data_IF_336599846401
#
_entry.id   IF_336599846401
#
_cell.length_a   1.000
_cell.length_b   1.000
_cell.length_c   1.000
_cell.angle_alpha   90.00
_cell.angle_beta   90.00
_cell.angle_gamma   90.00
#
_symmetry.space_group_name_H-M   'P 1'
#
loop_
_entity.id
_entity.type
_entity.pdbx_description
1 polymer ?
#
# COMPACT_ATOMS: atom_id res chain seq x y z
N UNK A 1 -9.26 -6.53 13.07
CA UNK A 1 -7.44 -6.31 12.37
C UNK A 1 -7.76 -6.25 10.84
N UNK A 2 -6.36 -5.92 10.70
CA UNK A 2 -6.20 -5.45 9.13
C UNK A 2 -5.91 -6.79 8.25
N UNK A 3 -6.06 -7.42 8.88
CA UNK A 3 -5.45 -9.38 8.93
C UNK A 3 -4.86 -10.09 9.50
N UNK A 4 -4.60 -11.44 9.17
CA UNK A 4 -4.19 -12.43 9.94
C UNK A 4 -2.58 -12.67 9.62
N UNK A 5 -1.80 -13.21 10.84
CA UNK A 5 -0.43 -13.19 11.02
C UNK A 5 -0.57 -15.26 11.49
N UNK A 6 0.32 -15.93 10.86
CA UNK A 6 -0.32 -17.03 10.94
C UNK A 6 1.17 -17.52 11.49
N UNK A 7 1.12 -18.02 12.81
CA UNK A 7 2.38 -18.55 13.11
C UNK A 7 2.20 -19.77 13.52
N UNK A 8 2.09 -20.95 12.56
CA UNK A 8 1.89 -22.21 12.49
C UNK A 8 3.42 -22.65 12.80
N UNK A 9 3.88 -23.13 14.13
CA UNK A 9 5.16 -23.35 14.25
C UNK A 9 5.57 -25.10 14.72
N UNK A 10 4.45 -25.67 15.25
CA UNK A 10 4.50 -26.97 15.77
C UNK A 10 4.91 -28.18 14.63
N UNK A 11 4.23 -28.10 13.33
CA UNK A 11 5.10 -29.17 12.65
C UNK A 11 6.50 -28.86 11.93
N UNK A 12 6.81 -27.72 12.37
CA UNK A 12 8.49 -27.46 12.48
C UNK A 12 9.51 -28.07 13.44
N UNK A 13 8.70 -27.70 14.75
CA UNK A 13 9.90 -27.85 15.98
C UNK A 13 9.71 -29.03 16.79
N UNK A 14 8.01 -29.35 16.58
CA UNK A 14 7.56 -30.93 17.24
C UNK A 14 7.43 -31.83 16.76
N UNK A 15 7.00 -31.76 15.60
CA UNK A 15 6.80 -33.18 14.81
C UNK A 15 7.80 -33.46 13.95
N UNK A 16 8.08 -34.69 13.75
CA UNK A 16 8.96 -34.82 12.81
C UNK A 16 9.24 -34.44 11.35
N UNK A 17 10.58 -34.25 10.67
CA UNK A 17 10.90 -33.63 9.33
C UNK A 17 10.09 -35.12 8.54
N UNK A 18 9.47 -36.12 9.04
CA UNK A 18 8.90 -37.29 7.99
C UNK A 18 7.78 -36.59 7.87
N UNK A 19 7.06 -35.95 8.19
CA UNK A 19 5.45 -35.80 8.11
C UNK A 19 5.62 -34.60 7.29
N UNK A 20 6.93 -33.74 6.28
CA UNK A 20 6.35 -32.64 6.07
C UNK A 20 6.53 -32.66 4.42
N UNK A 21 6.48 -33.66 3.89
CA UNK A 21 6.14 -34.11 2.81
C UNK A 21 4.66 -34.05 2.28
N UNK A 22 3.57 -34.51 3.52
CA UNK A 22 2.44 -34.96 3.44
C UNK A 22 1.97 -33.65 3.89
N UNK A 23 2.84 -32.99 4.80
CA UNK A 23 1.89 -31.58 5.49
C UNK A 23 2.35 -30.27 4.86
N UNK A 24 3.26 -30.36 3.92
CA UNK A 24 3.61 -29.07 2.89
C UNK A 24 2.48 -28.94 2.06
N UNK A 25 2.04 -30.00 1.26
CA UNK A 25 0.79 -29.69 0.12
C UNK A 25 -0.19 -29.14 1.07
N UNK A 26 -0.79 -29.64 2.20
CA UNK A 26 -1.95 -29.20 2.98
C UNK A 26 -1.24 -27.91 3.46
N UNK A 27 -0.61 -27.49 3.98
CA UNK A 27 -0.09 -26.42 3.94
C UNK A 27 -0.49 -25.16 3.18
N UNK A 28 0.32 -25.01 1.84
CA UNK A 28 0.16 -24.58 0.68
C UNK A 28 -1.32 -24.36 0.09
N UNK A 29 -2.14 -25.14 0.11
CA UNK A 29 -3.58 -25.51 0.05
C UNK A 29 -4.53 -24.50 1.10
N UNK A 30 -4.02 -24.84 2.22
CA UNK A 30 -4.64 -24.01 3.59
C UNK A 30 -4.18 -22.41 3.14
N UNK A 31 -2.87 -21.96 2.74
CA UNK A 31 -2.67 -20.60 3.07
C UNK A 31 -3.44 -20.02 1.35
N UNK A 32 -3.66 -20.69 0.66
CA UNK A 32 -4.25 -20.09 -1.05
C UNK A 32 -5.72 -20.32 -0.09
N UNK A 33 -6.59 -20.90 0.42
CA UNK A 33 -7.72 -20.92 0.60
C UNK A 33 -8.22 -19.55 1.93
N UNK A 34 -7.20 -19.65 2.45
CA UNK A 34 -7.29 -18.78 3.80
C UNK A 34 -7.17 -16.75 2.98
N UNK A 35 -5.92 -17.35 2.05
CA UNK A 35 -5.73 -15.94 1.81
C UNK A 35 -7.10 -15.39 0.84
N UNK A 36 -7.43 -16.07 -0.27
CA UNK A 36 -8.52 -15.93 -0.99
C UNK A 36 -9.88 -15.17 0.20
N UNK A 37 -10.21 -15.67 0.85
CA UNK A 37 -10.99 -15.47 2.24
C UNK A 37 -10.68 -13.95 2.87
N UNK A 38 -9.49 -13.56 3.05
CA UNK A 38 -8.98 -12.51 3.39
C UNK A 38 -9.09 -11.27 2.31
N UNK A 39 -8.46 -11.84 1.08
CA UNK A 39 -8.64 -10.59 0.41
C UNK A 39 -10.01 -9.80 -0.32
N UNK A 40 -11.05 -10.98 -0.15
CA UNK A 40 -12.35 -11.01 -0.32
C UNK A 40 -13.24 -9.94 0.50
N UNK A 41 -12.30 -9.79 1.89
CA UNK A 41 -12.63 -8.85 3.14
C UNK A 41 -11.75 -7.87 2.80
N UNK A 42 -10.93 -7.41 1.87
CA UNK A 42 -9.92 -6.54 2.17
C UNK A 42 -8.45 -6.30 3.04
N UNK A 43 -8.09 -7.92 3.52
CA UNK A 43 -7.80 -7.99 4.14
C UNK A 43 -6.45 -8.86 4.24
N UNK A 44 -5.01 -8.31 4.88
CA UNK A 44 -3.87 -8.99 4.68
C UNK A 44 -3.71 -10.73 5.04
N UNK A 45 -2.84 -11.45 4.69
CA UNK A 45 -2.27 -12.60 5.04
C UNK A 45 -0.46 -12.68 5.12
N UNK A 46 -0.28 -12.29 7.02
CA UNK A 46 0.96 -12.62 6.61
C UNK A 46 1.26 -14.60 7.76
N UNK A 47 2.56 -14.68 7.20
CA UNK A 47 2.80 -15.76 7.21
C UNK A 47 4.46 -15.54 7.79
N UNK A 48 4.64 -16.05 9.61
CA UNK A 48 5.90 -16.13 10.24
C UNK A 48 6.39 -17.82 10.28
N UNK A 49 7.10 -17.30 9.73
CA UNK A 49 8.22 -18.49 9.50
C UNK A 49 9.66 -18.74 9.79
N UNK A 50 10.48 -20.20 10.35
CA UNK A 50 11.63 -20.12 10.72
C UNK A 50 12.86 -20.09 9.34
N UNK A 51 13.82 -20.14 9.54
CA UNK A 51 14.39 -19.89 7.87
C UNK A 51 14.48 -20.97 7.18
N UNK A 52 14.49 -20.77 6.24
CA UNK A 52 14.90 -21.92 4.65
C UNK A 52 16.04 -21.15 3.86
N UNK A 53 16.32 -21.92 3.15
CA UNK A 53 17.60 -21.78 2.27
C UNK A 53 17.52 -22.67 1.16
N UNK A 54 18.54 -22.40 0.31
CA UNK A 54 18.07 -22.83 -1.09
C UNK A 54 18.61 -24.17 -1.24
N UNK A 55 17.72 -25.22 -1.94
CA UNK A 55 17.95 -26.36 -1.79
C UNK A 55 18.89 -27.03 -2.61
N UNK A 56 19.91 -26.04 -3.28
CA UNK A 56 20.88 -26.02 -3.88
C UNK A 56 22.32 -26.39 -3.31
N UNK A 57 22.26 -25.67 -2.06
CA UNK A 57 23.31 -25.52 -0.80
C UNK A 57 23.44 -26.92 0.07
N UNK A 58 22.34 -28.11 0.09
CA UNK A 58 21.98 -28.67 0.89
C UNK A 58 21.91 -27.67 2.44
N UNK A 59 22.06 -27.17 2.44
CA UNK A 59 21.44 -26.98 4.17
C UNK A 59 20.29 -26.78 5.18
N UNK A 60 20.59 -27.01 6.01
CA UNK A 60 18.85 -27.67 6.64
C UNK A 60 18.40 -26.45 6.94
N UNK A 61 17.21 -26.16 6.22
CA UNK A 61 15.98 -25.52 6.77
C UNK A 61 14.88 -25.90 7.16
N UNK A 62 13.84 -25.56 6.85
CA UNK A 62 12.71 -25.62 7.07
C UNK A 62 11.60 -25.69 6.29
N UNK A 63 11.84 -26.70 5.31
CA UNK A 63 11.36 -26.22 3.63
C UNK A 63 9.88 -26.87 4.01
N UNK A 64 9.30 -27.35 4.75
CA UNK A 64 7.27 -27.61 5.11
C UNK A 64 6.73 -26.04 4.87
N UNK A 65 7.38 -25.54 5.19
CA UNK A 65 6.32 -23.83 4.74
C UNK A 65 6.69 -23.44 3.65
N UNK A 66 7.18 -24.08 2.32
CA UNK A 66 7.27 -23.84 0.92
C UNK A 66 7.02 -22.96 0.79
N UNK A 67 7.88 -21.40 1.06
CA UNK A 67 7.97 -20.34 0.19
C UNK A 67 7.14 -20.23 -1.10
N UNK A 68 7.86 -20.61 -1.92
CA UNK A 68 7.74 -20.34 -3.26
C UNK A 68 6.38 -21.00 -3.55
N UNK A 69 5.58 -21.92 -3.40
CA UNK A 69 4.29 -22.33 -3.41
C UNK A 69 3.54 -21.22 -2.48
N UNK A 70 3.47 -20.72 -1.99
CA UNK A 70 2.92 -20.03 -0.89
C UNK A 70 2.83 -18.48 -1.30
N UNK A 71 4.07 -18.10 -2.01
CA UNK A 71 4.57 -16.61 -2.38
C UNK A 71 3.11 -15.77 -3.33
N UNK A 72 2.72 -16.56 -3.85
CA UNK A 72 1.38 -15.69 -5.02
C UNK A 72 0.25 -14.97 -4.20
N UNK A 73 0.09 -16.01 -2.88
CA UNK A 73 -1.06 -15.89 -2.01
C UNK A 73 -0.54 -14.92 -0.65
N UNK A 74 0.43 -15.13 -0.43
CA UNK A 74 0.41 -14.24 0.64
C UNK A 74 0.63 -12.55 0.60
N UNK A 75 0.70 -11.41 1.26
CA UNK A 75 1.08 -10.35 1.32
C UNK A 75 2.43 -10.00 2.38
N UNK A 76 2.86 -10.83 3.03
CA UNK A 76 3.97 -10.67 4.07
C UNK A 76 4.64 -11.62 4.50
N UNK A 77 5.92 -12.47 4.55
CA UNK A 77 6.75 -13.52 5.11
C UNK A 77 7.39 -12.69 6.18
N UNK A 78 7.16 -13.32 7.30
CA UNK A 78 8.25 -12.80 8.48
C UNK A 78 9.10 -13.77 8.77
N UNK A 79 10.24 -14.00 8.38
CA UNK A 79 11.01 -14.89 8.69
C UNK A 79 11.75 -14.38 10.26
N UNK A 80 11.66 -15.90 11.22
CA UNK A 80 12.07 -15.78 12.17
C UNK A 80 14.00 -16.40 12.73
N UNK A 81 14.43 -14.74 11.88
CA UNK A 81 15.68 -14.73 11.79
C UNK A 81 16.88 -14.69 13.69
N UNK A 82 16.65 -15.64 14.08
CA UNK A 82 16.63 -15.84 15.53
C UNK A 82 16.73 -17.44 15.91
N UNK A 83 17.15 -17.13 17.30
CA UNK A 83 17.20 -18.58 17.84
C UNK A 83 18.19 -19.87 16.86
N UNK A 84 19.00 -19.47 16.27
CA UNK A 84 20.58 -20.14 15.56
C UNK A 84 21.25 -20.58 16.96
N UNK A 85 21.51 -19.95 17.90
CA UNK A 85 21.78 -20.82 18.71
C UNK A 85 21.02 -20.89 19.93
N UNK A 86 20.72 -22.35 20.12
CA UNK A 86 20.18 -22.37 22.06
C UNK A 86 20.69 -23.42 22.52
N UNK A 87 21.04 -24.56 22.55
CA UNK A 87 21.78 -25.50 23.33
C UNK A 87 23.32 -25.38 23.10
N UNK A 88 24.08 -24.34 22.21
CA UNK A 88 25.06 -24.09 22.28
C UNK A 88 25.49 -23.22 22.08
N UNK A 89 26.79 -22.67 23.17
CA UNK A 89 26.70 -21.04 22.65
C UNK A 89 27.08 -20.01 21.75
N UNK A 90 26.74 -19.04 21.24
CA UNK A 90 26.79 -18.32 20.35
C UNK A 90 25.66 -16.93 19.93
N UNK A 91 25.64 -16.74 18.50
CA UNK A 91 25.23 -15.77 18.09
C UNK A 91 23.67 -15.99 18.01
N UNK A 92 22.70 -15.27 18.45
CA UNK A 92 21.30 -15.55 18.20
C UNK A 92 20.95 -16.04 16.71
N UNK A 93 22.11 -15.03 16.21
CA UNK A 93 21.15 -14.91 14.49
C UNK A 93 22.23 -14.25 13.56
N UNK A 94 23.29 -14.70 13.60
CA UNK A 94 24.49 -14.61 12.81
C UNK A 94 24.13 -13.57 11.44
N UNK A 95 24.63 -12.60 11.41
CA UNK A 95 24.44 -11.67 9.78
C UNK A 95 24.47 -12.76 8.51
N UNK A 96 25.49 -13.49 8.65
CA UNK A 96 26.13 -14.81 6.94
C UNK A 96 24.67 -15.43 7.29
N UNK A 97 24.59 -15.60 8.17
CA UNK A 97 23.14 -17.04 8.12
C UNK A 97 21.71 -15.94 7.62
N UNK A 98 21.50 -15.00 8.34
CA UNK A 98 20.68 -13.93 7.92
C UNK A 98 20.32 -13.54 6.61
N UNK A 99 21.63 -12.97 6.11
CA UNK A 99 21.88 -12.97 4.53
C UNK A 99 21.65 -14.36 3.13
N UNK A 100 22.01 -15.53 4.25
CA UNK A 100 21.68 -16.31 3.36
C UNK A 100 20.42 -16.77 2.70
N UNK A 101 19.94 -16.47 4.70
CA UNK A 101 17.99 -17.02 4.23
C UNK A 101 17.32 -15.83 3.21
N UNK A 102 17.89 -14.59 3.36
CA UNK A 102 17.62 -13.74 2.34
C UNK A 102 17.78 -13.59 1.00
N UNK A 103 18.52 -14.33 0.80
CA UNK A 103 19.02 -14.45 -0.52
C UNK A 103 18.05 -15.51 -1.12
N UNK A 104 17.93 -17.18 -0.63
CA UNK A 104 16.97 -17.96 -0.55
C UNK A 104 15.53 -16.89 -0.72
N UNK A 105 14.87 -16.45 -0.20
CA UNK A 105 13.54 -15.89 -0.01
C UNK A 105 13.51 -14.74 -0.89
N UNK A 106 14.36 -14.30 -1.16
CA UNK A 106 14.25 -13.04 -2.11
C UNK A 106 14.42 -14.10 -3.67
N UNK A 107 14.67 -15.12 -3.68
CA UNK A 107 14.55 -15.78 -5.14
C UNK A 107 13.37 -16.60 -5.48
N UNK A 108 12.28 -16.79 -4.64
CA UNK A 108 11.20 -17.46 -4.65
C UNK A 108 9.85 -16.43 -3.38
N UNK A 109 10.44 -15.30 -3.56
CA UNK A 109 9.49 -14.31 -2.73
C UNK A 109 9.44 -13.06 -3.30
N UNK A 110 8.70 -12.11 -3.98
CA UNK A 110 9.18 -10.93 -4.06
C UNK A 110 9.13 -10.31 -2.75
N UNK A 111 10.98 -9.61 -2.51
CA UNK A 111 11.62 -8.75 -1.93
C UNK A 111 10.74 -7.89 -1.47
N UNK A 112 9.42 -6.97 -1.24
CA UNK A 112 8.72 -6.22 -0.61
C UNK A 112 7.93 -7.05 0.30
N UNK A 113 7.27 -8.38 0.22
CA UNK A 113 6.66 -9.02 0.55
C UNK A 113 7.62 -9.42 2.12
N UNK A 114 8.82 -9.48 2.84
CA UNK A 114 10.00 -9.96 3.09
C UNK A 114 10.24 -9.15 4.15
N UNK A 115 9.78 -9.47 5.53
CA UNK A 115 10.38 -9.10 6.70
C UNK A 115 11.54 -9.80 8.17
N UNK A 116 12.37 -8.85 8.47
CA UNK A 116 13.34 -9.92 9.27
C UNK A 116 12.67 -9.67 10.06
N UNK A 117 12.95 -10.83 11.69
CA UNK A 117 13.01 -11.21 12.47
C UNK A 117 14.23 -10.19 13.35
N UNK A 118 13.91 -9.71 14.76
CA UNK A 118 14.80 -8.85 15.26
C UNK A 118 14.71 -9.15 16.61
N UNK A 119 15.31 -10.11 17.86
CA UNK A 119 14.74 -10.68 18.75
C UNK A 119 15.62 -9.11 20.13
N UNK A 120 14.12 -9.13 20.72
CA UNK A 120 14.50 -8.50 21.84
C UNK A 120 15.22 -8.84 23.18
N UNK A 121 15.92 -10.09 22.87
CA UNK A 121 16.24 -10.59 24.19
C UNK A 121 17.71 -11.27 23.81
N UNK A 122 18.20 -11.63 24.81
CA UNK A 122 19.60 -12.32 24.75
C UNK A 122 19.47 -13.60 25.44
N UNK A 123 20.62 -14.37 24.87
CA UNK A 123 20.95 -16.04 25.18
C UNK A 123 22.35 -15.79 26.66
N UNK A 124 22.01 -16.59 27.23
CA UNK A 124 23.40 -16.96 28.49
C UNK A 124 23.21 -18.09 28.85
N UNK A 125 24.73 -18.40 28.65
CA UNK A 125 25.05 -20.07 28.98
C UNK A 125 25.72 -20.48 29.92
N UNK A 126 25.85 -21.60 30.54
CA UNK A 126 27.05 -21.98 31.60
C UNK A 126 28.18 -22.53 30.40
N UNK A 127 28.71 -22.21 30.34
CA UNK A 127 30.48 -22.83 29.65
C UNK A 127 31.24 -23.68 30.59
N UNK A 128 31.31 -22.99 31.68
CA UNK A 128 32.51 -23.92 32.92
C UNK A 128 31.62 -23.71 34.22
N UNK A 129 31.85 -24.81 34.88
CA UNK A 129 31.61 -24.80 36.29
C UNK A 129 33.13 -25.34 36.83
N UNK A 130 33.64 -25.10 37.95
CA UNK A 130 34.39 -24.84 38.84
C UNK A 130 34.17 -24.98 40.84
N UNK A 131 34.85 -25.92 41.17
CA UNK A 131 34.14 -26.37 42.43
C UNK A 131 32.87 -27.63 42.95
N UNK A 132 32.19 -27.24 43.62
CA UNK A 132 31.35 -28.45 43.74
C UNK A 132 30.02 -27.39 44.62
N UNK A 133 28.62 -27.99 43.44
CA UNK A 133 27.74 -26.97 43.24
C UNK A 133 27.11 -27.70 44.42
N UNK A 134 26.06 -27.03 45.31
CA UNK A 134 24.99 -27.70 46.57
C UNK A 134 24.27 -28.65 45.19
N UNK A 135 23.31 -29.65 46.08
CA UNK A 135 22.48 -30.57 45.16
C UNK A 135 21.86 -30.19 44.38
N UNK A 136 20.87 -28.88 44.52
CA UNK A 136 19.66 -28.34 43.61
C UNK A 136 20.68 -27.12 42.87
N UNK A 137 21.49 -26.60 43.38
CA UNK A 137 22.24 -25.77 42.43
C UNK A 137 23.08 -26.45 40.85
N UNK A 138 23.53 -27.55 41.47
CA UNK A 138 23.92 -28.52 40.60
C UNK A 138 23.30 -29.05 39.26
N UNK A 139 21.71 -29.02 39.35
CA UNK A 139 20.92 -29.77 38.68
C UNK A 139 20.71 -28.26 37.71
N UNK A 140 20.75 -26.95 37.73
CA UNK A 140 20.58 -25.85 37.27
C UNK A 140 21.53 -25.20 36.90
N UNK A 141 23.11 -25.49 37.40
CA UNK A 141 24.38 -24.76 37.36
C UNK A 141 25.45 -25.99 36.75
N UNK A 142 24.89 -26.52 35.26
CA UNK A 142 25.99 -27.09 34.24
C UNK A 142 25.78 -26.92 33.13
N UNK A 143 27.21 -27.46 32.49
CA UNK A 143 27.25 -26.75 31.31
C UNK A 143 26.42 -27.84 30.05
N UNK A 144 25.21 -28.59 30.43
CA UNK A 144 24.07 -29.33 29.81
C UNK A 144 23.11 -28.67 29.71
N UNK A 145 22.78 -27.30 30.19
CA UNK A 145 21.35 -26.81 30.73
C UNK A 145 21.18 -26.17 29.95
N UNK A 146 19.71 -25.55 28.74
CA UNK A 146 19.31 -24.71 27.96
C UNK A 146 20.31 -23.10 29.11
N UNK A 147 20.10 -22.24 27.68
CA UNK A 147 20.29 -21.15 27.91
C UNK A 147 19.52 -20.44 28.64
N UNK A 148 20.17 -19.82 29.36
CA UNK A 148 18.78 -18.22 30.16
C UNK A 148 18.90 -17.22 29.22
N UNK A 149 17.33 -16.90 29.14
CA UNK A 149 17.06 -15.90 28.56
C UNK A 149 17.15 -14.60 29.18
N UNK A 150 17.39 -13.73 28.49
CA UNK A 150 17.76 -12.48 29.48
C UNK A 150 16.85 -10.80 28.14
N UNK A 151 16.39 -10.24 29.15
CA UNK A 151 15.64 -8.75 28.08
C UNK A 151 16.70 -8.39 27.65
N UNK A 152 16.68 -7.82 26.48
CA UNK A 152 17.82 -7.12 25.96
C UNK A 152 17.77 -6.04 26.49
N UNK A 153 17.38 -4.70 26.86
CA UNK A 153 17.81 -3.57 27.57
C UNK A 153 18.58 -4.21 29.14
N UNK A 154 18.23 -4.64 29.84
CA UNK A 154 18.92 -5.62 30.82
C UNK A 154 20.16 -5.87 30.66
N UNK A 155 21.02 -6.24 29.39
CA UNK A 155 22.29 -6.76 29.01
C UNK A 155 22.85 -5.83 29.52
N UNK A 156 23.54 -5.06 29.68
CA UNK A 156 24.41 -3.60 29.71
C UNK A 156 24.18 -3.69 31.18
N UNK A 157 23.51 -3.79 32.11
CA UNK A 157 23.49 -3.77 33.66
C UNK A 157 23.91 -5.42 34.06
N UNK A 158 23.56 -6.46 33.43
CA UNK A 158 23.80 -6.99 33.44
C UNK A 158 25.47 -7.73 33.46
N UNK A 159 26.26 -7.36 32.28
CA UNK A 159 27.79 -7.07 32.01
C UNK A 159 28.08 -6.49 33.29
N UNK A 160 27.55 -5.38 33.44
CA UNK A 160 28.17 -3.99 34.09
C UNK A 160 28.09 -5.09 36.21
N UNK A 161 27.34 -5.35 36.35
CA UNK A 161 27.22 -6.36 37.72
C UNK A 161 28.07 -7.07 37.97
N UNK A 162 28.73 -8.12 37.07
CA UNK A 162 29.66 -8.60 37.00
C UNK A 162 31.25 -8.08 36.65
N UNK A 163 31.40 -6.81 36.23
CA UNK A 163 32.72 -5.94 35.66
C UNK A 163 33.09 -6.69 34.42
N UNK A 164 31.83 -7.10 33.53
CA UNK A 164 31.96 -7.90 32.26
C UNK A 164 31.64 -6.45 30.85
N UNK A 165 32.86 -6.29 30.46
CA UNK A 165 32.51 -5.41 29.14
C UNK A 165 31.99 -6.14 27.57
N UNK A 166 30.91 -5.87 27.74
CA UNK A 166 30.25 -5.52 25.88
C UNK A 166 31.31 -6.03 24.84
N UNK A 167 31.26 -6.74 23.86
CA UNK A 167 31.97 -6.78 22.83
C UNK A 167 31.04 -6.59 21.32
N UNK A 168 31.05 -6.16 20.93
CA UNK A 168 30.35 -6.18 19.87
C UNK A 168 31.38 -6.99 18.50
N UNK A 169 30.45 -7.93 18.12
CA UNK A 169 31.22 -9.03 17.08
C UNK A 169 30.82 -8.42 15.53
N UNK A 170 31.54 -8.08 14.61
CA UNK A 170 30.96 -7.22 13.85
C UNK A 170 30.80 -8.19 12.53
N UNK A 171 31.31 -9.32 12.52
CA UNK A 171 30.82 -10.63 11.82
C UNK A 171 29.76 -11.27 11.82
N UNK A 172 29.32 -11.71 13.34
CA UNK A 172 28.16 -11.83 13.78
C UNK A 172 27.07 -10.69 13.66
N UNK A 173 27.43 -9.60 13.99
CA UNK A 173 26.59 -8.48 14.00
C UNK A 173 25.86 -8.40 14.95
N UNK A 174 26.73 -8.76 16.52
CA UNK A 174 26.06 -9.30 17.77
C UNK A 174 26.62 -8.63 19.00
N UNK A 175 26.30 -8.76 20.28
CA UNK A 175 26.85 -8.85 21.31
C UNK A 175 27.56 -9.55 22.28
N UNK A 176 28.52 -9.74 22.42
CA UNK A 176 28.71 -10.86 23.54
C UNK A 176 29.67 -10.61 24.77
N UNK A 177 29.53 -11.03 26.27
CA UNK A 177 30.44 -10.79 26.61
C UNK A 177 30.30 -12.18 27.79
N UNK A 178 31.65 -12.42 28.54
CA UNK A 178 31.20 -13.49 29.07
C UNK A 178 32.05 -13.27 31.03
N UNK A 179 31.54 -13.54 31.80
CA UNK A 179 31.56 -13.10 33.50
C UNK A 179 31.56 -14.58 34.29
N UNK A 180 31.37 -14.65 35.18
CA UNK A 180 31.76 -15.29 36.13
C UNK A 180 30.83 -15.02 37.72
N UNK A 181 30.09 -15.86 38.33
CA UNK A 181 29.10 -15.87 39.55
C UNK A 181 29.44 -17.32 40.25
N UNK A 182 29.41 -16.69 41.05
CA UNK A 182 30.02 -18.16 42.47
C UNK A 182 28.55 -18.13 43.35
N UNK A 183 28.87 -19.18 43.62
CA UNK A 183 27.13 -19.61 44.10
C UNK A 183 28.13 -20.33 45.75
N UNK A 184 27.87 -19.80 46.56
CA UNK A 184 27.79 -20.77 47.77
C UNK A 184 26.75 -21.36 48.54
N UNK A 185 26.83 -22.81 49.02
CA UNK A 185 25.77 -23.40 49.39
C UNK A 185 26.07 -25.13 50.26
N UNK A 186 25.54 -25.44 50.32
CA UNK A 186 25.99 -26.67 51.12
C UNK A 186 25.37 -28.02 50.95
N UNK A 187 26.29 -29.52 51.17
CA UNK A 187 26.01 -30.44 51.30
C UNK A 187 24.69 -31.22 52.16
N UNK A 188 24.18 -32.17 51.76
CA UNK A 188 23.45 -32.76 52.90
C UNK A 188 23.70 -33.26 54.10
N UNK A 189 25.03 -33.24 54.18
CA UNK A 189 25.18 -33.59 55.53
C UNK A 189 25.86 -32.39 56.40
N UNK A 190 25.29 -30.84 55.81
CA UNK A 190 26.18 -29.71 56.11
C UNK A 190 27.09 -29.05 56.10
N UNK A 191 28.15 -29.79 55.17
CA UNK A 191 29.51 -29.23 54.24
C UNK A 191 29.47 -27.91 53.36
N UNK A 192 29.87 -26.93 53.58
CA UNK A 192 29.87 -26.29 53.64
C UNK A 192 30.53 -26.21 51.62
N UNK A 193 29.92 -26.01 50.31
CA UNK A 193 30.26 -25.66 49.40
C UNK A 193 30.15 -24.52 48.53
N UNK A 194 31.19 -24.63 47.35
CA UNK A 194 31.01 -23.40 46.46
C UNK A 194 31.55 -23.49 45.27
N UNK A 195 30.48 -23.21 44.13
CA UNK A 195 31.07 -23.73 43.00
C UNK A 195 30.91 -22.06 42.16
N UNK A 196 31.90 -21.95 41.38
CA UNK A 196 31.86 -20.62 40.70
C UNK A 196 31.26 -21.12 38.88
N UNK A 197 30.24 -20.47 37.95
CA UNK A 197 29.91 -20.52 37.02
C UNK A 197 30.33 -19.79 36.04
N UNK A 198 31.24 -20.27 34.84
CA UNK A 198 31.58 -19.35 33.87
C UNK A 198 30.56 -19.11 33.13
N UNK A 199 29.88 -18.05 32.70
CA UNK A 199 28.88 -17.72 31.68
C UNK A 199 29.23 -17.19 30.29
N UNK A 200 28.42 -17.02 29.21
CA UNK A 200 28.61 -16.63 28.46
C UNK A 200 27.60 -15.94 27.50
N UNK A 201 27.23 -14.32 27.81
CA UNK A 201 25.53 -14.41 27.24
C UNK A 201 26.41 -13.55 25.57
N UNK A 202 24.87 -13.58 24.64
CA UNK A 202 25.08 -13.20 23.64
C UNK A 202 23.57 -12.52 23.24
N UNK A 203 23.82 -11.47 22.91
CA UNK A 203 22.17 -10.62 22.15
C UNK A 203 22.96 -9.56 21.45
N UNK A 204 21.77 -9.04 20.88
CA UNK A 204 21.56 -7.91 19.57
C UNK A 204 21.45 -6.21 20.62
N UNK A 205 22.15 -5.46 19.77
CA UNK A 205 22.01 -3.66 20.95
C UNK A 205 21.30 -3.31 19.28
N UNK A 206 21.59 -1.76 19.63
CA UNK A 206 21.05 -0.84 18.66
C UNK A 206 21.55 -1.30 17.19
N UNK A 207 23.12 -1.18 17.23
CA UNK A 207 23.80 -1.75 15.65
C UNK A 207 23.45 -3.04 15.16
N UNK A 208 23.41 -3.54 16.15
CA UNK A 208 22.59 -5.34 15.51
C UNK A 208 21.37 -5.14 14.55
N UNK A 209 20.45 -4.26 15.26
CA UNK A 209 19.12 -3.85 14.58
C UNK A 209 19.38 -3.07 13.34
N UNK A 210 20.18 -1.98 13.44
CA UNK A 210 20.91 -1.45 11.79
C UNK A 210 21.46 -2.07 10.74
N UNK A 211 21.85 -3.05 11.23
CA UNK A 211 22.68 -4.17 10.68
C UNK A 211 21.35 -4.76 9.88
N UNK A 212 20.83 -5.66 10.61
CA UNK A 212 19.32 -5.96 9.83
C UNK A 212 18.78 -5.26 9.00
N UNK A 213 18.29 -4.03 9.19
CA UNK A 213 18.12 -3.18 8.59
C UNK A 213 18.95 -2.59 7.30
N UNK A 214 19.91 -2.73 7.15
CA UNK A 214 20.93 -2.62 5.91
C UNK A 214 20.73 -3.77 4.99
N UNK A 215 19.92 -4.94 5.35
CA UNK A 215 19.72 -5.85 4.42
C UNK A 215 18.30 -5.40 3.81
N UNK A 216 17.52 -4.91 4.66
CA UNK A 216 16.25 -4.12 4.01
C UNK A 216 16.69 -3.01 3.47
N UNK A 217 17.64 -2.38 3.33
CA UNK A 217 18.05 -1.55 2.08
C UNK A 217 18.58 -2.24 0.97
N UNK A 218 19.39 -2.85 1.45
CA UNK A 218 20.29 -4.10 0.00
C UNK A 218 19.67 -4.67 -0.78
N UNK A 219 18.56 -5.48 -0.28
CA UNK A 219 18.08 -6.58 -1.01
C UNK A 219 16.27 -5.67 -1.07
N UNK A 220 16.09 -4.66 -0.91
CA UNK A 220 14.71 -3.53 -1.01
C UNK A 220 13.48 -4.96 -0.70
N UNK A 221 13.39 -4.89 1.09
CA UNK A 221 12.95 -5.71 1.54
C UNK A 221 11.48 -5.23 2.15
N UNK A 222 10.79 -5.90 2.78
CA UNK A 222 9.49 -5.01 3.12
C UNK A 222 9.46 -4.77 4.26
N UNK A 223 10.56 -5.10 5.21
CA UNK A 223 10.78 -4.21 6.36
C UNK A 223 11.41 -5.66 7.45
N UNK A 224 11.61 -4.90 9.01
CA UNK A 224 11.92 -5.92 10.14
C UNK A 224 10.86 -5.79 11.04
N UNK A 225 10.97 -7.10 11.55
CA UNK A 225 10.03 -7.43 12.46
C UNK A 225 10.52 -7.41 13.94
N UNK A 226 9.92 -7.17 15.15
CA UNK A 226 10.85 -7.23 16.53
C UNK A 226 9.76 -8.15 17.40
N UNK A 227 10.99 -9.35 17.85
CA UNK A 227 10.29 -10.32 18.83
C UNK A 227 11.23 -9.51 20.20
N UNK A 228 10.33 -9.36 21.25
CA UNK A 228 9.30 -8.16 21.02
C UNK A 228 9.34 -7.22 21.37
N UNK A 229 8.26 -6.03 20.85
CA UNK A 229 8.89 -4.76 21.31
C UNK A 229 8.44 -4.57 22.77
N UNK A 230 9.56 -3.89 23.18
CA UNK A 230 9.13 -3.19 24.57
C UNK A 230 10.57 -3.93 25.14
N UNK A 231 11.20 -4.47 24.93
CA UNK A 231 12.26 -5.18 25.06
C UNK A 231 13.91 -5.02 25.23
N UNK A 232 13.55 -4.55 23.68
CA UNK A 232 15.06 -3.51 22.90
C UNK A 232 15.63 -1.98 24.21
N UNK A 233 16.88 -1.55 23.78
CA UNK A 233 17.15 -0.59 24.98
C UNK A 233 16.56 0.70 24.13
N UNK A 234 16.66 2.11 24.46
CA UNK A 234 16.25 3.12 24.31
C UNK A 234 16.35 3.29 23.37
N UNK A 235 18.07 3.33 22.73
CA UNK A 235 18.36 4.00 21.61
C UNK A 235 18.23 3.32 20.23
N UNK A 236 17.79 1.83 20.59
CA UNK A 236 17.43 0.84 19.48
C UNK A 236 16.36 1.48 18.78
N UNK A 237 15.04 1.72 19.24
CA UNK A 237 14.07 2.04 18.14
C UNK A 237 14.27 3.39 17.25
N UNK A 238 14.76 4.92 17.92
CA UNK A 238 15.14 5.70 17.27
C UNK A 238 16.08 5.38 16.19
N UNK A 239 17.29 4.51 16.62
CA UNK A 239 18.04 4.27 15.21
C UNK A 239 17.41 3.77 13.95
N UNK A 240 16.83 2.57 14.13
CA UNK A 240 15.37 2.50 13.12
C UNK A 240 14.89 3.08 12.69
N UNK A 241 14.78 4.13 13.31
CA UNK A 241 13.69 4.86 12.53
C UNK A 241 14.76 5.81 11.66
N UNK A 242 15.39 6.84 12.30
CA UNK A 242 16.41 7.74 11.52
C UNK A 242 17.12 6.40 10.55
N UNK A 243 17.13 5.24 10.28
CA UNK A 243 18.07 4.23 8.87
C UNK A 243 16.92 4.13 8.00
N UNK A 244 15.34 4.03 8.97
CA UNK A 244 14.50 3.60 8.21
C UNK A 244 13.98 5.25 7.28
N UNK A 245 13.98 6.03 7.91
CA UNK A 245 13.56 7.78 7.00
C UNK A 245 15.14 7.88 5.64
N UNK A 246 15.94 7.52 6.10
CA UNK A 246 17.13 7.72 5.41
C UNK A 246 17.01 6.49 3.84
N UNK A 247 15.95 5.80 4.02
CA UNK A 247 15.67 4.58 2.49
C UNK A 247 13.62 4.97 2.28
N UNK A 248 13.40 5.98 2.99
CA UNK A 248 12.35 6.10 2.72
C UNK A 248 11.76 6.17 1.53
N UNK A 249 10.75 6.00 0.61
CA UNK A 249 10.36 5.93 -0.77
C UNK A 249 10.21 7.53 -1.11
N UNK A 250 11.13 8.33 -2.04
CA UNK A 250 10.79 9.48 -2.47
C UNK A 250 9.21 10.02 -2.38
N UNK A 251 8.71 11.21 -1.68
CA UNK A 251 7.44 11.41 -2.49
C UNK A 251 7.01 12.13 -3.80
N UNK A 252 6.12 11.33 -4.23
CA UNK A 252 5.71 11.83 -5.74
C UNK A 252 4.70 12.86 -5.73
N UNK A 253 4.78 14.02 -6.15
CA UNK A 253 3.91 14.98 -6.02
C UNK A 253 3.11 15.28 -7.50
N UNK A 254 2.48 14.97 -7.47
CA UNK A 254 1.46 15.05 -8.74
C UNK A 254 0.23 16.22 -8.92
N UNK A 255 0.25 16.74 -9.89
CA UNK A 255 -0.39 17.68 -10.41
C UNK A 255 -1.21 17.75 -11.63
N UNK A 256 -2.63 18.05 -11.48
CA UNK A 256 -3.68 17.54 -12.55
C UNK A 256 -3.87 19.20 -12.90
N UNK A 257 -3.88 19.26 -14.01
CA UNK A 257 -4.53 20.94 -14.57
C UNK A 257 -5.53 20.76 -15.96
N UNK A 258 -6.23 21.19 -16.41
CA UNK A 258 -7.02 21.48 -17.55
C UNK A 258 -7.08 23.20 -18.30
N UNK A 259 -7.12 22.64 -19.50
CA UNK A 259 -6.92 24.39 -20.31
C UNK A 259 -8.73 25.30 -20.41
N UNK A 260 -10.05 24.01 -19.48
CA UNK A 260 -11.16 23.85 -19.47
C UNK A 260 -11.33 23.55 -18.04
N UNK A 261 -12.11 24.77 -17.67
CA UNK A 261 -13.25 23.97 -16.10
C UNK A 261 -15.04 23.41 -16.71
N UNK A 262 -14.77 23.67 -18.19
CA UNK A 262 -15.83 23.35 -18.71
C UNK A 262 -15.68 22.57 -19.96
N UNK A 263 -16.66 21.78 -21.00
CA UNK A 263 -16.98 21.00 -21.79
C UNK A 263 -18.09 21.06 -22.73
N UNK A 264 -18.56 21.20 -23.75
CA UNK A 264 -19.69 20.96 -24.45
C UNK A 264 -19.43 19.60 -25.33
N UNK A 265 -20.69 18.89 -25.16
CA UNK A 265 -20.55 17.49 -25.63
C UNK A 265 -19.81 17.33 -27.12
N UNK A 266 -18.98 16.05 -27.21
CA UNK A 266 -18.01 16.24 -28.47
C UNK A 266 -17.23 17.09 -28.19
N UNK A 267 -16.61 17.78 -27.49
CA UNK A 267 -15.58 18.82 -27.39
C UNK A 267 -14.66 18.50 -26.57
N UNK A 268 -13.15 18.17 -26.53
CA UNK A 268 -12.40 17.50 -26.04
C UNK A 268 -11.63 18.86 -25.14
N UNK A 269 -11.10 18.23 -23.90
CA UNK A 269 -10.68 19.27 -22.81
C UNK A 269 -9.16 18.53 -22.76
N UNK A 270 -7.79 19.13 -22.80
CA UNK A 270 -6.52 18.61 -22.52
C UNK A 270 -6.38 18.95 -21.43
N UNK A 271 -5.79 18.14 -20.66
CA UNK A 271 -5.45 17.66 -19.20
C UNK A 271 -4.11 17.35 -19.55
N UNK A 272 -3.92 18.23 -18.62
CA UNK A 272 -1.63 18.29 -18.50
C UNK A 272 -1.87 18.22 -16.86
N UNK A 273 -0.60 16.97 -17.12
CA UNK A 273 -0.40 16.00 -15.67
C UNK A 273 1.14 16.34 -15.45
N UNK A 274 1.66 16.27 -14.21
CA UNK A 274 3.09 16.90 -14.20
C UNK A 274 3.07 16.05 -12.89
N UNK A 275 4.32 15.17 -12.70
CA UNK A 275 4.79 14.46 -11.29
C UNK A 275 6.07 14.82 -11.37
N UNK A 276 6.30 15.53 -9.96
CA UNK A 276 7.59 15.72 -9.52
C UNK A 276 8.30 15.38 -7.91
N UNK A 277 9.37 15.28 -7.88
CA UNK A 277 9.78 15.33 -6.14
C UNK A 277 9.32 16.22 -5.49
N UNK A 278 9.58 16.79 -4.41
CA UNK A 278 9.26 17.75 -3.33
C UNK A 278 10.10 18.67 -3.84
N UNK A 279 11.22 18.87 -4.11
CA UNK A 279 12.05 19.47 -4.78
C UNK A 279 12.10 20.08 -6.23
N UNK A 280 10.87 19.45 -7.01
CA UNK A 280 10.55 19.83 -8.30
C UNK A 280 10.68 19.57 -9.20
N UNK A 281 12.54 18.06 -9.07
CA UNK A 281 12.80 17.55 -9.67
C UNK A 281 12.04 16.60 -10.62
N UNK A 282 11.94 16.40 -12.25
CA UNK A 282 10.81 15.94 -13.04
C UNK A 282 11.02 14.62 -12.86
N UNK A 283 9.83 13.53 -13.11
CA UNK A 283 10.14 12.47 -12.69
C UNK A 283 9.86 11.51 -14.18
N UNK A 284 11.02 10.76 -15.21
CA UNK A 284 10.71 10.71 -16.32
C UNK A 284 10.59 9.24 -16.24
N UNK A 285 9.25 8.60 -17.65
CA UNK A 285 9.05 7.69 -17.79
C UNK A 285 8.24 6.96 -16.20
N UNK A 286 7.73 7.99 -15.35
CA UNK A 286 6.44 7.45 -14.48
C UNK A 286 4.85 6.69 -15.18
N UNK A 287 5.03 5.18 -14.57
CA UNK A 287 3.49 4.96 -15.00
C UNK A 287 2.94 5.82 -14.05
N UNK A 288 1.95 6.34 -14.95
CA UNK A 288 0.54 6.82 -14.27
C UNK A 288 -0.43 6.30 -14.97
N UNK A 289 -2.00 6.62 -13.90
CA UNK A 289 -3.38 6.69 -14.72
C UNK A 289 -3.46 7.82 -14.52
N UNK A 290 -5.20 8.09 -15.32
CA UNK A 290 -6.09 9.67 -15.46
C UNK A 290 -6.85 8.40 -14.80
N UNK A 291 -7.58 9.07 -13.95
CA UNK A 291 -9.08 8.30 -13.12
C UNK A 291 -10.56 9.47 -14.07
N UNK A 292 -11.23 9.36 -14.17
CA UNK A 292 -12.78 10.15 -14.02
C UNK A 292 -13.75 9.26 -12.88
N UNK A 293 -14.52 10.08 -12.27
CA UNK A 293 -15.79 9.41 -11.21
C UNK A 293 -17.46 10.68 -12.10
N UNK A 294 -17.79 9.91 -12.32
CA UNK A 294 -19.42 10.60 -12.49
C UNK A 294 -20.22 10.32 -11.54
N UNK A 295 -21.38 10.81 -12.09
CA UNK A 295 -22.82 10.89 -10.95
C UNK A 295 -22.78 9.24 -10.50
N UNK A 296 -22.07 8.27 -10.92
CA UNK A 296 -22.37 6.73 -10.20
C UNK A 296 -21.16 6.26 -8.89
N UNK A 297 -20.37 7.33 -8.75
CA UNK A 297 -19.78 7.58 -7.80
C UNK A 297 -18.02 6.40 -7.94
N UNK A 298 -18.18 5.80 -9.17
CA UNK A 298 -16.90 4.93 -9.41
C UNK A 298 -16.06 5.30 -10.08
N UNK A 299 -14.66 5.54 -9.62
CA UNK A 299 -13.74 5.97 -10.22
C UNK A 299 -13.30 5.24 -11.37
N UNK A 300 -12.75 5.49 -12.49
CA UNK A 300 -12.55 4.84 -13.94
C UNK A 300 -11.56 4.92 -14.44
N UNK A 301 -10.16 4.69 -14.82
CA UNK A 301 -9.28 4.35 -15.47
C UNK A 301 -9.51 5.22 -16.76
N UNK A 302 -9.62 6.24 -17.12
CA UNK A 302 -9.92 6.88 -18.58
C UNK A 302 -8.31 7.28 -19.52
N UNK A 303 -7.33 7.07 -18.99
CA UNK A 303 -5.80 6.73 -19.35
C UNK A 303 -4.93 5.91 -18.52
N UNK A 304 -4.28 5.35 -19.40
CA UNK A 304 -2.73 4.71 -18.72
C UNK A 304 -1.47 5.09 -19.55
N UNK A 305 -0.28 5.63 -19.06
CA UNK A 305 0.95 5.55 -19.57
C UNK A 305 1.81 5.86 -18.92
N UNK A 306 2.90 6.31 -19.80
CA UNK A 306 4.09 7.01 -18.87
C UNK A 306 4.07 8.66 -19.25
N UNK A 307 5.30 9.39 -18.09
CA UNK A 307 5.57 11.07 -18.06
C UNK A 307 6.43 10.76 -19.48
N UNK A 308 6.87 11.78 -19.88
CA UNK A 308 7.85 12.20 -20.58
C UNK A 308 9.14 12.87 -19.89
N UNK A 309 10.43 12.93 -20.11
CA UNK A 309 11.38 13.48 -19.60
C UNK A 309 11.48 14.33 -18.48
N UNK A 310 10.19 15.16 -18.81
CA UNK A 310 9.70 16.64 -18.44
C UNK A 310 9.34 16.25 -17.39
N UNK A 311 8.87 14.51 -17.05
CA UNK A 311 7.79 14.52 -16.08
C UNK A 311 6.36 15.30 -16.19
N UNK A 312 6.33 15.42 -17.52
CA UNK A 312 4.81 15.82 -18.01
C UNK A 312 4.10 14.82 -18.89
N UNK A 313 2.72 14.77 -18.76
CA UNK A 313 2.00 14.50 -19.90
C UNK A 313 0.73 15.11 -19.81
N UNK A 314 0.29 15.49 -21.39
CA UNK A 314 -0.56 15.93 -22.07
C UNK A 314 -1.38 15.53 -22.76
N UNK A 315 -2.74 14.92 -22.09
CA UNK A 315 -3.55 14.00 -22.71
C UNK A 315 -5.25 14.84 -23.42
N UNK A 316 -5.78 14.73 -24.36
CA UNK A 316 -6.66 15.17 -24.95
C UNK A 316 -8.06 14.24 -24.64
N UNK A 317 -8.92 14.51 -23.39
CA UNK A 317 -9.68 13.68 -23.29
C UNK A 317 -11.48 14.35 -23.83
N UNK A 318 -12.14 13.44 -24.25
CA UNK A 318 -13.63 12.89 -24.03
C UNK A 318 -14.45 12.70 -22.58
N UNK A 319 -15.33 14.07 -22.29
CA UNK A 319 -16.05 13.25 -21.39
C UNK A 319 -17.51 12.96 -21.56
N UNK A 320 -18.23 12.07 -20.90
CA UNK A 320 -19.31 11.72 -21.01
C UNK A 320 -20.87 12.35 -20.36
N UNK A 321 -20.30 13.30 -19.44
CA UNK A 321 -20.89 14.15 -18.80
C UNK A 321 -20.16 14.73 -17.26
N UNK A 322 -21.14 15.24 -16.39
CA UNK A 322 -19.93 15.98 -14.94
C UNK A 322 -19.03 14.79 -14.58
N UNK A 323 -17.85 15.54 -14.56
CA UNK A 323 -16.69 14.38 -13.87
C UNK A 323 -15.60 14.84 -12.91
N UNK A 324 -15.44 14.46 -12.18
CA UNK A 324 -14.03 14.66 -11.21
C UNK A 324 -13.08 14.05 -12.06
N UNK A 325 -11.55 14.45 -12.05
CA UNK A 325 -10.71 14.20 -12.32
C UNK A 325 -9.38 14.20 -11.62
N UNK A 326 -8.70 12.84 -11.51
CA UNK A 326 -7.39 13.05 -11.04
C UNK A 326 -6.53 12.17 -11.31
N UNK A 327 -5.01 12.21 -11.34
CA UNK A 327 -3.96 11.42 -11.57
C UNK A 327 -3.38 10.69 -10.60
N UNK A 328 -2.76 9.54 -10.89
CA UNK A 328 -2.31 8.82 -9.78
C UNK A 328 -1.24 7.90 -10.26
N UNK A 329 -0.14 7.99 -9.87
CA UNK A 329 1.29 7.08 -10.05
C UNK A 329 1.51 5.53 -8.66
N UNK A 330 1.78 4.66 -9.51
CA UNK A 330 1.87 3.10 -8.31
C UNK A 330 3.17 3.71 -7.31
N UNK A 331 2.91 2.88 -6.17
CA UNK A 331 4.00 3.39 -5.01
C UNK A 331 4.95 1.92 -6.03
N UNK A 332 6.51 2.36 -5.32
CA UNK A 332 7.66 1.56 -5.80
C UNK A 332 7.96 1.70 -4.52
N UNK A 333 9.17 0.68 -4.70
CA UNK A 333 10.44 0.94 -3.60
C UNK A 333 11.20 2.67 -3.31
N UNK A 334 11.42 3.08 -4.75
CA UNK A 334 11.94 4.57 -4.76
C UNK A 334 10.69 5.24 -4.47
N UNK A 335 9.87 5.22 -4.74
CA UNK A 335 8.44 6.02 -4.64
C UNK A 335 7.45 5.94 -4.06
N UNK A 336 6.81 6.82 -3.13
CA UNK A 336 5.11 6.75 -2.64
C UNK A 336 4.37 6.76 -4.22
N UNK A 337 3.25 6.02 -4.05
CA UNK A 337 2.53 6.69 -4.65
C UNK A 337 1.87 7.81 -4.94
N UNK A 338 1.96 8.46 -6.15
CA UNK A 338 1.64 9.69 -6.14
C UNK A 338 0.21 10.29 -6.21
N UNK A 339 -0.88 11.41 -6.05
CA UNK A 339 -2.16 11.67 -6.56
C UNK A 339 -2.56 13.08 -6.44
N UNK A 340 -3.00 13.54 -7.22
CA UNK A 340 -3.06 14.77 -7.93
C UNK A 340 -4.35 15.29 -6.58
N UNK A 341 -4.75 16.54 -7.24
CA UNK A 341 -6.47 17.08 -6.73
C UNK A 341 -6.73 16.67 -7.58
N UNK A 342 -8.31 16.46 -6.76
CA UNK A 342 -9.53 16.27 -7.81
C UNK A 342 -9.76 17.39 -8.70
N UNK A 343 -10.01 17.34 -9.76
CA UNK A 343 -10.26 18.31 -10.63
C UNK A 343 -11.61 18.20 -11.51
N UNK A 344 -12.52 19.11 -10.98
CA UNK A 344 -14.15 19.25 -11.60
C UNK A 344 -14.37 19.60 -13.02
N UNK A 345 -14.94 18.62 -13.75
CA UNK A 345 -15.17 19.77 -14.91
C UNK A 345 -16.53 19.25 -15.65
N UNK A 346 -17.47 20.59 -15.71
CA UNK A 346 -18.94 20.74 -15.86
C UNK A 346 -19.14 20.33 -17.70
N UNK A 347 -20.02 19.82 -17.65
CA UNK A 347 -19.92 18.97 -19.22
C UNK A 347 -21.17 19.67 -19.12
N UNK A 348 -21.32 20.27 -20.37
CA UNK A 348 -22.59 21.11 -21.59
C UNK A 348 -23.22 20.05 -22.40
N UNK A 349 -24.28 20.55 -22.23
CA UNK A 349 -25.23 20.02 -23.39
C UNK A 349 -24.83 20.78 -24.89
N UNK A 350 -24.60 19.88 -26.06
CA UNK A 350 -24.55 20.39 -27.11
C UNK A 350 -26.40 20.12 -27.83
N UNK A 351 -26.96 21.51 -28.30
CA UNK A 351 -28.20 21.50 -28.72
C UNK A 351 -28.43 21.61 -30.13
N UNK A 352 -28.58 20.61 -31.08
CA UNK A 352 -28.88 20.88 -32.67
C UNK A 352 -30.34 21.24 -32.56
N UNK A 353 -30.35 21.97 -33.67
CA UNK A 353 -32.07 22.50 -33.43
C UNK A 353 -32.38 22.26 -35.41
N UNK A 354 -33.46 22.02 -35.85
CA UNK A 354 -34.39 22.59 -37.19
C UNK A 354 -35.37 23.53 -36.52
N UNK A 355 -35.10 24.72 -37.15
CA UNK A 355 -36.31 25.54 -37.68
C UNK A 355 -36.74 25.67 -38.74
N UNK A 356 -38.33 26.62 -39.07
CA UNK A 356 -38.57 26.98 -40.22
C UNK A 356 -38.09 28.36 -40.54
N UNK A 357 -36.85 29.09 -41.56
CA UNK A 357 -36.93 30.03 -41.78
C UNK A 357 -37.99 31.16 -41.83
N UNK A 358 -38.94 30.64 -42.43
CA UNK A 358 -40.31 31.91 -42.40
C UNK A 358 -41.25 31.13 -42.24
N UNK A 359 -42.40 31.64 -41.10
CA UNK A 359 -43.50 31.08 -41.28
C UNK A 359 -45.02 32.26 -41.33
N UNK A 360 -45.97 32.05 -41.92
CA UNK A 360 -46.67 32.88 -41.72
C UNK A 360 -47.54 33.52 -40.30
N UNK A 361 -47.57 34.63 -39.92
CA UNK A 361 -48.23 35.56 -39.16
C UNK A 361 -49.62 34.11 -38.55
N UNK A 362 -49.60 34.43 -36.87
CA UNK A 362 -50.50 33.31 -36.30
C UNK A 362 -50.32 31.79 -36.84
N UNK A 363 -49.88 31.17 -37.52
CA UNK A 363 -49.34 29.69 -37.55
C UNK A 363 -48.56 29.29 -36.99
N UNK A 364 -48.76 27.85 -36.70
CA UNK A 364 -47.54 27.37 -35.69
C UNK A 364 -46.32 27.25 -36.11
N UNK A 365 -45.28 27.44 -35.60
CA UNK A 365 -44.26 27.55 -35.66
C UNK A 365 -43.38 26.26 -34.58
N UNK A 366 -43.13 25.43 -35.62
CA UNK A 366 -42.26 23.95 -35.43
C UNK A 366 -41.21 24.38 -35.63
N UNK A 367 -40.21 23.74 -34.16
CA UNK A 367 -38.87 23.58 -33.69
C UNK A 367 -38.44 22.12 -33.07
N UNK A 368 -37.94 21.33 -33.96
CA UNK A 368 -37.24 20.09 -33.26
C UNK A 368 -35.79 20.39 -33.12
N UNK A 369 -35.73 19.72 -32.54
CA UNK A 369 -33.85 19.47 -32.11
C UNK A 369 -33.23 18.31 -31.78
N UNK A 370 -32.12 17.64 -31.39
CA UNK A 370 -31.27 16.80 -30.96
C UNK A 370 -30.48 17.16 -29.55
N UNK A 371 -30.55 16.73 -28.54
CA UNK A 371 -29.77 17.31 -27.43
C UNK A 371 -28.85 16.06 -27.31
N UNK A 372 -27.57 16.51 -27.21
CA UNK A 372 -26.24 15.61 -26.70
C UNK A 372 -25.45 15.95 -25.57
N UNK A 373 -25.56 14.91 -24.61
CA UNK A 373 -25.26 13.09 -24.95
C UNK A 373 -27.22 13.28 -24.80
N UNK A 374 -27.49 11.79 -25.14
CA UNK A 374 -28.88 11.53 -25.73
C UNK A 374 -29.30 11.26 -23.92
N UNK A 375 -29.89 11.75 -23.42
CA UNK A 375 -31.21 11.68 -22.33
C UNK A 375 -32.57 12.21 -22.83
N UNK A 376 -33.17 10.75 -22.42
CA UNK A 376 -34.44 11.01 -22.47
C UNK A 376 -35.56 11.79 -20.62
N UNK A 377 -36.18 12.54 -21.19
CA UNK A 377 -36.90 13.38 -20.07
C UNK A 377 -36.21 14.64 -19.53
N UNK A 378 -35.79 15.38 -20.43
CA UNK A 378 -34.76 16.40 -19.72
C UNK A 378 -35.83 17.34 -20.46
N UNK A 379 -36.63 18.64 -19.69
CA UNK A 379 -36.87 19.71 -19.91
C UNK A 379 -36.57 20.82 -20.85
N UNK A 380 -36.86 20.85 -21.90
CA UNK A 380 -36.72 22.51 -22.90
C UNK A 380 -37.62 23.15 -22.87
N UNK A 381 -37.04 23.97 -22.36
CA UNK A 381 -37.49 25.34 -22.79
C UNK A 381 -37.28 26.50 -24.10
N UNK A 382 -38.16 26.81 -25.01
CA UNK A 382 -38.06 28.07 -25.70
C UNK A 382 -37.89 29.05 -24.84
N UNK A 383 -36.86 30.23 -25.55
CA UNK A 383 -36.52 31.34 -25.17
C UNK A 383 -36.71 32.67 -26.48
N UNK A 384 -37.57 33.97 -26.24
CA UNK A 384 -37.72 34.80 -27.04
C UNK A 384 -37.16 36.10 -26.57
N UNK A 385 -35.75 36.76 -27.61
CA UNK A 385 -35.75 37.95 -27.48
C UNK A 385 -36.37 38.76 -27.63
N UNK A 386 -36.82 39.87 -26.52
CA UNK A 386 -37.60 40.70 -25.86
C UNK A 386 -36.75 41.73 -25.23
N UNK A 387 -36.72 42.67 -26.49
CA UNK A 387 -35.41 43.95 -25.87
C UNK A 387 -34.42 43.41 -25.72
N UNK A 388 -33.53 43.68 -24.42
CA UNK A 388 -32.12 42.93 -23.95
C UNK A 388 -32.11 41.52 -23.50
N UNK A 389 -33.36 40.91 -23.43
CA UNK A 389 -33.10 40.13 -22.49
C UNK A 389 -34.55 39.16 -23.13
N UNK A 390 -34.08 37.59 -22.81
CA UNK A 390 -34.26 36.49 -23.17
C UNK A 390 -35.55 36.11 -22.23
N UNK A 391 -36.57 35.74 -23.18
CA UNK A 391 -38.03 35.44 -22.03
C UNK A 391 -38.82 33.88 -22.34
N UNK A 392 -39.01 33.35 -21.37
CA UNK A 392 -39.69 31.99 -21.75
C UNK A 392 -41.02 32.27 -22.10
N UNK A 393 -41.22 31.31 -23.71
CA UNK A 393 -42.36 31.45 -24.50
C UNK A 393 -42.93 30.55 -23.71
N UNK A 394 -44.72 30.77 -23.09
CA UNK A 394 -45.65 29.39 -23.29
C UNK A 394 -45.54 28.64 -23.89
N UNK A 395 -45.70 27.66 -23.58
CA UNK A 395 -45.33 26.29 -24.54
C UNK A 395 -47.04 25.57 -24.13
N UNK A 396 -47.64 25.33 -25.43
CA UNK A 396 -48.81 24.63 -25.37
C UNK A 396 -49.17 23.40 -24.23
N UNK A 397 -47.97 22.66 -24.23
CA UNK A 397 -47.28 21.45 -23.32
C UNK A 397 -46.29 21.75 -22.92
N UNK A 398 -45.83 21.38 -21.72
CA UNK A 398 -43.94 20.75 -21.37
C UNK A 398 -43.50 20.40 -22.50
N UNK A 399 -42.45 20.49 -22.84
CA UNK A 399 -41.55 19.47 -23.52
C UNK A 399 -40.57 19.04 -22.94
N UNK A 400 -40.37 17.79 -23.16
CA UNK A 400 -39.07 17.32 -22.97
C UNK A 400 -38.87 15.70 -23.76
N UNK A 401 -37.39 15.94 -23.60
CA UNK A 401 -36.98 14.68 -24.96
C UNK A 401 -37.33 12.84 -24.74
N UNK A 402 -37.15 12.63 -25.81
CA UNK A 402 -37.52 11.13 -26.10
C UNK A 402 -36.21 10.24 -25.72
N UNK A 403 -36.11 9.27 -25.96
CA UNK A 403 -35.56 8.34 -25.57
C UNK A 403 -33.69 8.79 -26.51
N UNK A 404 -33.80 8.92 -27.26
CA UNK A 404 -32.94 9.82 -28.38
C UNK A 404 -32.82 10.75 -28.04
N UNK A 405 -32.97 11.49 -27.17
CA UNK A 405 -32.78 12.64 -26.74
C UNK A 405 -33.37 14.14 -27.71
N UNK A 406 -34.37 13.15 -28.95
CA UNK A 406 -35.10 14.20 -29.71
C UNK A 406 -36.05 15.02 -28.66
N UNK A 407 -36.43 16.28 -29.18
CA UNK A 407 -37.21 16.69 -28.93
C UNK A 407 -38.24 17.55 -29.70
N UNK A 408 -39.46 18.57 -29.86
CA UNK A 408 -40.28 18.98 -30.57
C UNK A 408 -41.35 19.74 -29.86
N UNK A 409 -41.32 21.18 -30.46
CA UNK A 409 -41.94 22.20 -29.77
C UNK A 409 -42.88 23.02 -30.90
N UNK A 410 -44.18 22.95 -30.05
CA UNK A 410 -44.47 24.53 -30.87
C UNK A 410 -44.92 25.99 -30.29
N UNK A 411 -44.69 26.83 -31.32
CA UNK A 411 -45.31 28.27 -30.42
C UNK A 411 -46.15 28.73 -31.58
N UNK A 412 -46.87 30.11 -31.26
CA UNK A 412 -47.73 30.92 -32.48
C UNK A 412 -46.84 32.80 -31.98
N UNK A 413 -46.16 32.86 -33.09
CA UNK A 413 -46.14 34.11 -33.17
C UNK A 413 -47.09 35.11 -34.19
N UNK A 414 -47.82 36.33 -33.37
CA UNK A 414 -48.40 37.11 -34.10
C UNK A 414 -48.01 38.31 -34.19
N UNK A 415 -46.38 38.98 -34.19
CA UNK A 415 -45.98 40.02 -34.23
C UNK A 415 -44.92 39.97 -35.61
N UNK A 416 -45.44 40.63 -36.73
CA UNK A 416 -44.36 40.58 -37.89
C UNK A 416 -43.12 41.04 -37.93
N UNK A 417 -42.55 40.54 -38.78
CA UNK A 417 -40.94 40.67 -39.22
C UNK A 417 -40.28 39.42 -38.73
N UNK A 418 -38.95 39.63 -37.52
CA UNK A 418 -37.77 38.49 -37.08
C UNK A 418 -38.18 38.72 -35.87
N UNK A 419 -38.05 37.47 -35.67
CA UNK A 419 -38.27 36.84 -34.24
C UNK A 419 -36.59 35.69 -33.69
N UNK A 420 -36.23 36.35 -32.68
CA UNK A 420 -34.82 35.56 -32.49
C UNK A 420 -35.22 35.17 -31.00
N UNK A 421 -35.10 33.68 -31.20
CA UNK A 421 -35.18 32.35 -29.97
C UNK A 421 -33.81 31.90 -29.90
N UNK A 422 -33.91 31.35 -28.47
CA UNK A 422 -32.75 30.03 -28.66
C UNK A 422 -33.41 28.88 -27.72
N UNK A 423 -32.75 27.72 -27.53
CA UNK A 423 -33.58 26.64 -27.09
C UNK A 423 -33.12 26.53 -25.38
N UNK A 424 -33.45 26.65 -24.39
CA UNK A 424 -32.58 26.24 -23.02
C UNK A 424 -32.96 24.39 -22.71
N UNK A 425 -32.31 23.65 -22.38
CA UNK A 425 -32.35 22.40 -21.41
C UNK A 425 -32.15 22.61 -19.96
N UNK A 426 -32.99 21.42 -19.01
CA UNK A 426 -32.75 21.79 -17.81
C UNK A 426 -31.25 21.06 -17.28
N UNK A 427 -30.27 21.48 -16.54
CA UNK A 427 -29.33 20.75 -15.64
C UNK A 427 -30.29 19.20 -15.11
N UNK A 428 -29.49 18.20 -14.99
CA UNK A 428 -29.32 16.90 -14.72
C UNK A 428 -28.25 17.02 -13.52
N UNK A 429 -27.86 15.53 -12.91
CA UNK A 429 -26.91 15.34 -12.30
C UNK A 429 -25.62 14.43 -13.27
N UNK A 430 -26.12 14.65 -14.72
CA UNK A 430 -24.93 14.17 -15.67
C UNK A 430 -24.75 15.25 -16.67
N UNK A 431 -25.63 16.26 -16.34
CA UNK A 431 -24.81 17.45 -17.25
C UNK A 431 -25.67 18.55 -16.81
N UNK A 432 -24.59 19.88 -17.08
CA UNK A 432 -25.39 21.03 -17.11
C UNK A 432 -26.34 21.48 -17.54
N UNK A 433 -26.80 22.87 -17.61
CA UNK A 433 -28.08 23.00 -18.70
C UNK A 433 -27.19 23.52 -19.64
N UNK A 434 -27.90 23.16 -20.90
CA UNK A 434 -27.86 23.31 -22.49
C UNK A 434 -28.07 24.61 -22.55
N UNK A 435 -27.68 25.99 -23.69
CA UNK A 435 -27.83 26.87 -24.21
C UNK A 435 -27.91 26.56 -25.72
N UNK A 436 -28.56 26.48 -27.22
CA UNK A 436 -28.42 26.25 -28.07
C UNK A 436 -27.70 27.91 -28.88
N UNK A 437 -27.59 27.86 -29.79
CA UNK A 437 -27.46 29.35 -30.68
C UNK A 437 -28.30 29.60 -30.55
N UNK A 438 -28.47 31.12 -31.43
CA UNK A 438 -29.86 31.73 -31.40
C UNK A 438 -29.95 31.42 -32.69
N UNK A 439 -31.26 31.82 -33.09
CA UNK A 439 -31.74 31.24 -34.34
C UNK A 439 -32.78 32.04 -34.85
N UNK A 440 -33.32 32.58 -35.86
CA UNK A 440 -34.08 33.65 -36.37
C UNK A 440 -35.04 33.21 -37.40
N UNK A 441 -36.34 33.70 -37.15
CA UNK A 441 -37.46 33.45 -37.85
C UNK A 441 -38.34 34.52 -38.20
N UNK A 442 -38.32 34.58 -39.47
CA UNK A 442 -39.20 35.89 -40.04
C UNK A 442 -40.84 35.35 -40.50
N UNK A 443 -41.80 36.31 -39.50
CA UNK A 443 -43.10 35.83 -39.37
C UNK A 443 -43.67 37.23 -40.50
N UNK A 444 -44.51 36.71 -41.57
CA UNK A 444 -45.27 37.23 -42.70
C UNK A 444 -46.18 37.01 -43.00
#
# INVERSE_FOLDING_TARGET
FDGIDLDFENFAFIDGNTTWDTTRPRWVAFVKELSASLHADMKILSITAPVDFDPATKRKGYTVYDWKNIAPYIDRLRIMTYDYSTATVGPIGPLIWVEDAVRYATSVIPASKIFLGVPGYGRDWVVKVVGTCAPNDAKVINTKIKAATFVMKDAVSLATGYGATPQYMENEGEVTFTYSKTFPGFLADGTPTTCTATRTAWYQDARSYVARANLVAKYRLGGIMAWTLGMEDAATMPRVRTFAQSIAPDQVVATLLSDKNSATYGDPIKVQLQFTLPDKEPIPNLPLNLEAKNSDGTWRKIYVGNTTIDGTLVISALLSGNSILRATSESSWERVAGLSKDLNIEYKRKISLAAPASVARGKEVIISGLLQPKESGVKITLERLVGDSYKEVTLKNPVITDLDGRFALSCIELNDGFATFRIKSAATPLSALGVSENFIISIR
#
